data_IF_883702192684
#
_entry.id   IF_883702192684
#
_cell.length_a   1.000
_cell.length_b   1.000
_cell.length_c   1.000
_cell.angle_alpha   90.00
_cell.angle_beta   90.00
_cell.angle_gamma   90.00
#
_symmetry.space_group_name_H-M   'P 1'
#
loop_
_entity.id
_entity.type
_entity.pdbx_description
1 polymer ?
#
# COMPACT_ATOMS: atom_id res chain seq x y z
N UNK A 1 -16.97 -1.68 -5.19
CA UNK A 1 -16.27 -1.14 -4.77
C UNK A 1 -15.66 0.35 -4.13
N UNK A 2 -14.96 0.80 -3.08
CA UNK A 2 -14.51 1.72 -3.22
C UNK A 2 -14.05 2.75 -4.37
N UNK A 3 -14.16 2.73 -5.32
CA UNK A 3 -13.98 2.80 -6.41
C UNK A 3 -12.34 3.24 -6.89
N UNK A 4 -11.58 2.35 -6.45
CA UNK A 4 -9.96 2.68 -6.82
C UNK A 4 -10.04 0.78 -7.72
N UNK A 5 -8.60 0.86 -7.85
CA UNK A 5 -8.27 -0.23 -8.63
C UNK A 5 -7.09 -0.95 -7.13
N UNK A 6 -7.50 -2.64 -7.55
CA UNK A 6 -6.74 -3.71 -7.32
C UNK A 6 -5.38 -3.97 -7.87
N UNK A 7 -4.18 -4.05 -7.14
CA UNK A 7 -3.25 -4.20 -7.68
C UNK A 7 -2.84 -5.92 -7.22
N UNK A 8 -2.62 -6.77 -8.48
CA UNK A 8 -2.64 -8.10 -8.05
C UNK A 8 -1.61 -9.08 -8.24
N UNK A 9 -0.77 -9.61 -8.06
CA UNK A 9 0.75 -10.70 -8.89
C UNK A 9 0.29 -11.98 -8.24
N UNK A 10 0.23 -13.03 -9.45
CA UNK A 10 0.11 -14.21 -9.05
C UNK A 10 -1.38 -14.86 -8.76
N UNK A 11 -2.66 -13.61 -9.08
CA UNK A 11 -3.83 -13.95 -8.01
C UNK A 11 -4.06 -13.59 -6.33
N UNK A 12 -2.94 -12.90 -6.09
CA UNK A 12 -3.14 -12.51 -4.34
C UNK A 12 -2.78 -10.85 -4.69
N UNK A 13 -3.71 -10.04 -4.63
CA UNK A 13 -3.69 -8.57 -4.28
C UNK A 13 -2.35 -8.22 -3.34
N UNK A 14 -2.01 -7.04 -3.64
CA UNK A 14 -0.60 -6.53 -3.15
C UNK A 14 -0.98 -5.39 -2.61
N UNK A 15 -1.75 -4.48 -3.16
CA UNK A 15 -1.92 -3.30 -3.68
C UNK A 15 -3.37 -2.46 -4.20
N UNK A 16 -3.14 -0.85 -3.90
CA UNK A 16 -4.85 -0.64 -4.31
C UNK A 16 -4.16 0.78 -4.68
N UNK A 17 -5.16 1.41 -5.89
CA UNK A 17 -4.91 2.65 -6.21
C UNK A 17 -6.21 3.32 -6.29
N UNK A 18 -6.48 4.37 -5.54
CA UNK A 18 -6.99 4.99 -4.89
C UNK A 18 -6.95 6.54 -4.67
N UNK A 19 -8.25 7.07 -5.80
CA UNK A 19 -8.16 8.57 -5.85
C UNK A 19 -6.48 9.47 -6.00
N UNK A 20 -5.70 8.85 -6.79
CA UNK A 20 -4.47 9.08 -7.54
C UNK A 20 -3.73 8.64 -6.25
N UNK A 21 -3.87 8.30 -5.47
CA UNK A 21 -2.57 7.45 -4.58
C UNK A 21 -2.44 5.87 -4.07
N UNK A 22 -1.44 5.45 -4.25
CA UNK A 22 -0.94 4.13 -4.21
C UNK A 22 -0.49 3.71 -2.24
N UNK A 23 -1.44 2.36 -2.75
CA UNK A 23 -1.44 1.78 -1.07
C UNK A 23 -0.92 0.20 -1.63
N UNK A 24 0.02 0.31 -0.31
CA UNK A 24 0.55 -1.71 -0.47
C UNK A 24 -0.01 -2.05 1.17
N UNK A 25 -0.40 -3.30 0.79
CA UNK A 25 -0.44 -4.15 1.31
C UNK A 25 0.62 -4.38 2.64
N UNK A 26 0.38 -4.48 3.39
CA UNK A 26 1.26 -4.73 5.04
C UNK A 26 1.25 -5.82 5.63
N UNK A 27 2.47 -6.15 6.42
CA UNK A 27 2.22 -7.15 7.72
C UNK A 27 3.15 -6.57 8.89
N UNK A 28 3.30 -7.16 9.85
CA UNK A 28 3.82 -6.57 11.43
C UNK A 28 5.34 -6.51 11.00
N UNK A 29 5.82 -7.10 9.45
CA UNK A 29 7.35 -6.80 9.47
C UNK A 29 7.27 -5.67 8.36
N UNK A 30 6.39 -5.52 7.99
CA UNK A 30 6.67 -4.19 6.33
C UNK A 30 5.79 -2.95 7.07
N UNK A 31 4.93 -2.71 7.82
CA UNK A 31 4.23 -1.70 8.62
C UNK A 31 5.08 -0.59 9.19
N UNK A 32 6.21 -1.70 10.03
CA UNK A 32 6.94 -0.08 10.43
C UNK A 32 7.77 1.11 9.80
N UNK A 33 8.30 0.52 8.36
CA UNK A 33 8.85 1.26 7.28
C UNK A 33 7.92 2.49 7.26
N UNK A 34 6.85 2.21 7.23
CA UNK A 34 5.17 3.32 6.65
C UNK A 34 5.35 3.97 7.73
N UNK A 35 4.87 3.97 9.06
CA UNK A 35 5.01 4.33 9.75
C UNK A 35 6.09 5.73 10.00
N UNK A 36 7.22 5.23 10.04
CA UNK A 36 8.27 5.70 10.19
C UNK A 36 8.42 7.13 8.87
N UNK A 37 7.80 6.82 8.24
CA UNK A 37 6.80 7.58 6.89
C UNK A 37 6.34 8.56 7.49
N UNK A 38 5.46 8.42 8.38
CA UNK A 38 4.21 9.07 8.75
C UNK A 38 3.20 8.69 8.21
N UNK A 39 2.83 7.24 7.42
CA UNK A 39 2.22 7.23 6.57
C UNK A 39 0.76 6.45 7.74
N UNK A 40 -0.85 6.81 6.94
CA UNK A 40 -1.99 5.76 7.62
C UNK A 40 -2.08 5.00 6.61
N UNK A 41 -2.75 4.29 7.50
CA UNK A 41 -3.64 2.98 6.88
C UNK A 41 -4.71 3.42 6.00
N UNK A 42 -5.28 2.61 4.83
CA UNK A 42 -6.19 2.82 3.86
C UNK A 42 -7.48 3.03 4.35
N UNK A 43 -8.09 4.70 4.79
CA UNK A 43 -9.32 4.45 4.94
C UNK A 43 -10.37 5.11 3.61
N UNK A 44 -10.69 4.32 3.17
CA UNK A 44 -12.35 4.55 1.98
C UNK A 44 -12.85 5.71 2.34
N UNK A 45 -13.27 5.28 3.65
CA UNK A 45 -14.62 6.35 4.00
C UNK A 45 -14.45 6.72 5.58
N UNK A 46 -15.01 7.37 6.56
CA UNK A 46 -14.94 7.22 7.95
C UNK A 46 -15.29 6.03 8.92
N UNK A 47 -15.97 5.12 7.96
CA UNK A 47 -16.63 4.30 8.85
C UNK A 47 -15.46 2.83 8.73
N UNK A 48 -14.97 2.87 7.46
CA UNK A 48 -13.60 1.38 7.29
C UNK A 48 -12.71 2.14 6.85
N UNK A 49 -11.78 1.41 7.97
CA UNK A 49 -10.31 1.26 7.43
C UNK A 49 -9.54 -0.28 7.59
N UNK A 50 -8.88 -0.13 6.37
CA UNK A 50 -8.19 -1.44 5.79
C UNK A 50 -6.67 -1.36 6.72
N UNK A 51 -6.67 -1.95 8.15
CA UNK A 51 -5.26 -1.17 8.63
C UNK A 51 -4.21 -2.60 8.23
N UNK A 52 -4.27 -3.35 7.12
CA UNK A 52 -3.03 -3.93 6.33
C UNK A 52 -2.81 -3.29 4.85
N UNK A 53 -3.23 -2.27 4.69
CA UNK A 53 -2.68 -1.29 3.66
C UNK A 53 -2.61 0.06 4.18
N UNK A 54 -1.26 0.64 4.05
CA UNK A 54 -0.91 1.91 3.86
C UNK A 54 -0.53 2.37 2.82
N UNK A 55 -0.75 3.66 2.75
CA UNK A 55 -0.36 4.50 1.98
C UNK A 55 1.29 4.54 1.65
N UNK A 56 1.46 4.38 0.31
CA UNK A 56 3.00 4.43 -0.36
C UNK A 56 3.50 6.26 0.48
N UNK A 57 4.56 5.94 0.62
CA UNK A 57 5.32 7.84 0.52
C UNK A 57 5.39 8.22 -0.80
N UNK A 58 5.69 9.54 -1.36
CA UNK A 58 5.38 10.27 -2.43
C UNK A 58 6.93 10.07 -2.89
N UNK A 59 7.94 9.96 -1.56
CA UNK A 59 9.44 10.25 -2.35
C UNK A 59 9.52 8.60 -2.78
N UNK A 60 9.02 7.69 -2.42
CA UNK A 60 8.99 6.25 -2.64
C UNK A 60 8.30 6.07 -4.33
N UNK A 61 7.51 6.54 -4.17
CA UNK A 61 6.46 6.18 -5.59
C UNK A 61 7.62 6.61 -6.35
N UNK A 62 8.14 7.84 -6.10
CA UNK A 62 9.21 8.37 -7.54
C UNK A 62 10.48 8.03 -7.57
N UNK A 63 10.76 6.79 -6.49
CA UNK A 63 11.72 6.09 -6.95
C UNK A 63 11.69 4.95 -7.39
N UNK A 64 12.26 4.06 -8.72
CA UNK A 64 11.75 3.25 -9.16
C UNK A 64 11.75 2.20 -8.70
N UNK A 65 13.31 2.12 -8.54
CA UNK A 65 13.86 0.38 -7.55
C UNK A 65 13.22 0.33 -5.92
N UNK A 66 13.28 1.44 -5.50
CA UNK A 66 12.78 1.41 -3.76
C UNK A 66 11.43 0.74 -4.06
N UNK A 67 10.52 1.35 -4.56
CA UNK A 67 9.03 1.14 -5.11
C UNK A 67 8.70 -0.18 -5.76
N UNK A 68 9.93 -0.70 -6.41
CA UNK A 68 9.53 -2.22 -6.51
C UNK A 68 9.76 -2.98 -5.33
N UNK A 69 10.81 -2.85 -4.95
CA UNK A 69 11.29 -3.39 -3.66
C UNK A 69 10.38 -3.42 -2.47
N UNK A 70 9.51 -2.44 -1.86
CA UNK A 70 8.40 -2.47 -1.67
C UNK A 70 7.00 -2.85 -2.25
N UNK A 71 6.95 -2.81 -3.45
CA UNK A 71 6.00 -3.93 -3.87
C UNK A 71 6.07 -5.51 -3.86
N UNK A 72 7.15 -6.16 -4.29
CA UNK A 72 7.65 -7.28 -3.89
C UNK A 72 7.77 -7.79 -2.90
N UNK A 73 7.89 -6.95 -1.56
CA UNK A 73 7.80 -7.18 -0.41
C UNK A 73 6.00 -7.34 0.08
N UNK A 74 5.16 -6.55 -0.68
CA UNK A 74 3.91 -6.47 -0.06
C UNK A 74 2.96 -7.81 -0.96
N UNK A 75 3.92 -8.06 -2.37
CA UNK A 75 3.15 -9.56 -2.89
C UNK A 75 3.65 -10.56 -2.37
N UNK A 76 4.63 -10.76 -1.94
CA UNK A 76 5.29 -12.00 -0.89
C UNK A 76 4.59 -12.33 -0.01
N UNK A 77 3.51 -11.45 0.31
CA UNK A 77 2.60 -12.13 1.88
C UNK A 77 1.34 -12.65 1.37
#
# INVERSE_FOLDING_TARGET
MFGGYGLALQGRFFGIIHKGRLYFRTDPSTAPRYRVHHMKPFAPNTRQTLKNYYEVPVNIVESSDTLVEWALAAANR
#
